data_IF_111054544517
#
_entry.id   IF_111054544517
#
_cell.length_a   1.000
_cell.length_b   1.000
_cell.length_c   1.000
_cell.angle_alpha   90.00
_cell.angle_beta   90.00
_cell.angle_gamma   90.00
#
_symmetry.space_group_name_H-M   'P 1'
#
loop_
_entity.id
_entity.type
_entity.pdbx_description
1 polymer ?
#
# COMPACT_ATOMS: atom_id res chain seq x y z
N UNK A 1 13.12 12.26 -11.46
CA UNK A 1 13.77 11.01 -10.97
C UNK A 1 12.04 9.84 -10.54
N UNK A 2 13.27 8.62 -10.82
CA UNK A 2 12.23 7.40 -10.90
C UNK A 2 11.05 7.18 -10.29
N UNK A 3 10.19 6.77 -10.09
CA UNK A 3 9.05 6.42 -9.65
C UNK A 3 9.23 5.86 -8.34
N UNK A 4 10.03 4.60 -8.58
CA UNK A 4 10.42 3.59 -7.27
C UNK A 4 11.09 5.23 -6.30
N UNK A 5 11.88 5.90 -6.40
CA UNK A 5 12.66 6.81 -5.59
C UNK A 5 11.61 7.49 -4.76
N UNK A 6 10.83 7.96 -6.01
CA UNK A 6 9.78 9.08 -5.14
C UNK A 6 8.58 7.93 -4.00
N UNK A 7 8.52 6.92 -4.01
CA UNK A 7 7.21 6.22 -3.37
C UNK A 7 8.53 5.59 -1.95
N UNK A 8 9.70 5.34 -2.46
CA UNK A 8 11.04 5.35 -1.22
C UNK A 8 11.09 6.17 -0.35
N UNK A 9 11.43 7.36 -0.82
CA UNK A 9 11.43 8.81 0.23
C UNK A 9 10.35 8.96 0.62
N UNK A 10 9.00 8.48 0.38
CA UNK A 10 7.67 8.80 1.18
C UNK A 10 7.77 7.55 2.18
N UNK A 11 8.11 6.23 2.15
CA UNK A 11 8.18 5.30 3.17
C UNK A 11 9.21 5.50 3.99
N UNK A 12 10.33 6.41 3.32
CA UNK A 12 11.29 6.59 4.61
C UNK A 12 10.94 8.12 5.67
N UNK A 13 10.27 8.69 5.29
CA UNK A 13 9.36 9.76 5.62
C UNK A 13 8.52 8.84 7.26
N UNK A 14 7.46 8.10 6.64
CA UNK A 14 7.17 7.34 7.18
C UNK A 14 7.41 7.09 8.06
N UNK A 15 8.54 5.94 7.96
CA UNK A 15 9.40 5.49 9.10
C UNK A 15 10.10 5.77 10.28
N UNK A 16 10.45 7.61 9.44
CA UNK A 16 11.16 8.61 10.17
C UNK A 16 10.39 8.96 11.61
N UNK A 17 9.16 9.27 10.86
CA UNK A 17 7.91 10.02 12.15
C UNK A 17 7.07 8.68 13.23
N UNK A 18 7.34 7.62 12.11
CA UNK A 18 6.84 6.44 12.93
C UNK A 18 7.50 6.32 13.94
N UNK A 19 8.64 6.15 14.14
CA UNK A 19 9.76 5.84 15.15
C UNK A 19 9.76 6.46 15.91
N UNK A 20 9.80 7.79 15.92
CA UNK A 20 9.91 9.47 17.05
C UNK A 20 8.55 9.18 17.86
N UNK A 21 7.65 8.88 17.08
CA UNK A 21 6.31 8.87 17.91
C UNK A 21 5.47 7.43 17.60
N UNK A 22 5.36 6.95 18.77
CA UNK A 22 4.69 5.74 19.02
C UNK A 22 3.39 5.94 18.96
N UNK A 23 2.65 7.04 19.91
CA UNK A 23 1.31 7.18 20.06
C UNK A 23 0.53 6.44 18.32
N UNK A 24 -0.93 6.53 18.85
CA UNK A 24 -1.98 5.98 17.68
C UNK A 24 -2.34 6.83 16.88
N UNK A 25 -2.41 8.31 17.18
CA UNK A 25 -2.89 9.33 16.36
C UNK A 25 -1.39 9.86 15.71
N UNK A 26 0.22 9.23 15.82
CA UNK A 26 1.09 9.38 14.81
C UNK A 26 1.05 8.24 13.79
N UNK A 27 0.33 7.25 13.18
CA UNK A 27 0.28 6.47 12.53
C UNK A 27 -0.44 6.74 11.16
N UNK A 28 -1.94 8.17 11.84
CA UNK A 28 -2.82 8.93 10.83
C UNK A 28 -1.50 9.92 10.43
N UNK A 29 -0.83 10.83 11.52
CA UNK A 29 0.16 11.70 10.95
C UNK A 29 0.78 11.27 10.35
N UNK A 30 1.92 10.17 10.41
CA UNK A 30 2.68 9.75 9.55
C UNK A 30 1.90 9.27 8.14
N UNK A 31 1.26 8.36 8.19
CA UNK A 31 0.66 7.79 6.86
C UNK A 31 0.42 9.21 6.17
N UNK A 32 -0.08 10.29 6.61
CA UNK A 32 -0.73 11.97 6.08
C UNK A 32 0.70 12.64 5.15
N UNK A 33 1.67 12.52 5.90
CA UNK A 33 3.03 13.37 5.84
C UNK A 33 3.80 12.13 4.52
N UNK A 34 3.35 11.16 4.79
CA UNK A 34 4.06 10.03 3.56
C UNK A 34 3.09 10.32 2.56
N UNK A 35 2.02 10.45 2.25
CA UNK A 35 1.20 10.71 1.18
C UNK A 35 0.86 12.45 0.52
N UNK A 36 1.31 13.36 1.55
CA UNK A 36 1.92 14.95 1.13
C UNK A 36 3.23 14.36 0.48
N UNK A 37 4.13 14.20 1.39
CA UNK A 37 5.23 14.09 0.83
C UNK A 37 5.35 13.58 -0.75
N UNK A 38 5.07 12.31 -0.82
CA UNK A 38 4.89 11.57 -2.13
C UNK A 38 4.31 12.75 -3.34
N UNK A 39 2.68 13.28 -2.96
CA UNK A 39 2.53 14.53 -4.09
C UNK A 39 3.23 15.59 -4.31
N UNK A 40 3.41 16.17 -3.19
CA UNK A 40 5.00 17.47 -2.99
C UNK A 40 5.88 16.90 -4.53
N UNK A 41 6.60 15.53 -4.24
CA UNK A 41 8.03 15.62 -4.95
C UNK A 41 7.47 14.73 -6.11
N UNK A 42 6.40 14.34 -6.44
CA UNK A 42 5.75 13.94 -7.95
C UNK A 42 5.77 15.67 -8.26
N UNK A 43 5.03 16.33 -7.65
CA UNK A 43 4.97 17.35 -8.00
C UNK A 43 5.97 18.51 -8.72
N UNK A 44 6.97 18.49 -7.90
CA UNK A 44 8.15 18.93 -8.14
C UNK A 44 9.23 18.44 -9.45
N UNK A 45 8.84 17.62 -9.62
CA UNK A 45 9.59 16.81 -10.75
C UNK A 45 8.27 16.24 -11.85
N UNK A 46 7.60 17.01 -12.12
CA UNK A 46 6.17 17.01 -13.16
C UNK A 46 7.21 17.25 -14.14
N UNK A 47 7.28 16.88 -15.32
CA UNK A 47 7.23 17.61 -16.78
C UNK A 47 5.75 17.10 -17.04
N UNK A 48 5.19 18.50 -17.77
CA UNK A 48 3.69 18.44 -17.98
C UNK A 48 3.72 17.86 -19.12
N UNK A 49 3.53 16.51 -19.93
CA UNK A 49 3.27 16.08 -21.22
C UNK A 49 1.42 15.61 -21.32
N UNK A 50 1.10 15.39 -20.42
CA UNK A 50 -0.39 15.20 -20.14
C UNK A 50 -1.02 15.10 -18.64
N UNK A 51 -2.11 15.21 -18.62
CA UNK A 51 -3.03 15.02 -17.38
C UNK A 51 -3.35 14.00 -17.30
N UNK A 52 -3.66 13.16 -18.15
CA UNK A 52 -4.30 11.58 -17.48
C UNK A 52 -3.23 10.37 -17.14
N UNK A 53 -2.20 10.45 -17.85
CA UNK A 53 -1.00 9.84 -17.34
C UNK A 53 -0.39 10.22 -16.27
N UNK A 54 -0.46 11.28 -15.81
CA UNK A 54 0.24 12.09 -14.39
C UNK A 54 -0.50 12.11 -13.33
N UNK A 55 -2.52 11.69 -13.59
CA UNK A 55 -2.92 11.50 -12.88
C UNK A 55 -2.73 9.70 -12.64
N UNK A 56 -2.82 9.03 -13.59
CA UNK A 56 -2.48 7.24 -12.85
C UNK A 56 -1.48 7.03 -12.16
N UNK A 57 -0.25 7.79 -12.33
CA UNK A 57 1.19 7.85 -11.72
C UNK A 57 0.91 7.65 -10.46
N UNK A 58 0.55 9.11 -10.12
CA UNK A 58 0.26 9.70 -9.13
C UNK A 58 -0.65 8.78 -8.11
N UNK A 59 -1.63 8.33 -8.69
CA UNK A 59 -2.64 7.68 -7.80
C UNK A 59 -2.50 5.75 -7.68
N UNK A 60 -1.73 5.34 -8.54
CA UNK A 60 -0.91 4.08 -8.62
C UNK A 60 0.46 4.00 -7.23
N UNK A 61 1.48 5.83 -7.23
CA UNK A 61 2.27 5.09 -6.38
C UNK A 61 1.34 5.65 -4.59
N UNK A 62 0.35 6.59 -4.72
CA UNK A 62 -0.21 6.69 -3.27
C UNK A 62 -0.84 5.12 -2.99
N UNK A 63 -1.53 4.35 -3.98
CA UNK A 63 -1.86 3.08 -3.63
C UNK A 63 -0.94 2.28 -3.07
N UNK A 64 0.08 2.49 -4.09
CA UNK A 64 1.28 1.25 -3.36
C UNK A 64 1.67 1.99 -2.32
N UNK A 65 1.81 3.19 -1.78
CA UNK A 65 2.59 3.96 -0.17
C UNK A 65 1.52 3.58 0.79
N UNK A 66 0.44 3.64 0.44
CA UNK A 66 -0.72 3.27 1.66
C UNK A 66 -0.85 1.62 1.78
N UNK A 67 -1.03 0.63 0.35
CA UNK A 67 -0.61 -0.83 1.09
C UNK A 67 0.18 -0.97 1.73
N UNK A 68 1.44 -0.71 1.30
CA UNK A 68 2.12 -0.51 2.31
C UNK A 68 2.60 -0.60 3.24
N UNK A 69 2.69 0.55 3.82
CA UNK A 69 1.79 1.67 5.13
C UNK A 69 1.08 0.14 6.33
N UNK A 70 0.41 0.16 5.64
CA UNK A 70 -1.00 -0.98 5.90
C UNK A 70 -0.75 -2.08 6.20
N UNK A 71 0.33 -2.93 5.54
CA UNK A 71 0.70 -4.35 5.34
C UNK A 71 2.00 -4.14 6.49
N UNK A 72 2.95 -3.14 6.82
CA UNK A 72 3.38 -3.22 7.79
C UNK A 72 3.06 -2.53 9.06
N UNK A 73 1.53 -2.17 9.46
CA UNK A 73 1.10 -2.09 10.61
C UNK A 73 0.24 -3.63 10.86
N UNK A 74 0.20 -4.18 9.84
CA UNK A 74 -0.58 -5.22 10.06
C UNK A 74 0.74 -6.35 10.79
N UNK A 75 2.06 -6.50 10.39
CA UNK A 75 2.88 -7.50 10.64
C UNK A 75 3.30 -6.88 11.92
N UNK A 76 3.67 -5.11 12.38
CA UNK A 76 3.72 -4.93 13.90
C UNK A 76 2.36 -5.49 14.55
N UNK A 77 0.86 -5.64 14.59
CA UNK A 77 -0.23 -5.69 15.06
C UNK A 77 -0.19 -7.51 15.01
N UNK A 78 0.18 -8.37 14.11
CA UNK A 78 0.51 -9.51 14.22
C UNK A 78 1.59 -9.86 15.55
N UNK A 79 2.59 -8.89 15.31
CA UNK A 79 3.73 -9.33 16.13
C UNK A 79 3.31 -9.41 18.01
N UNK A 80 2.52 -8.73 17.77
CA UNK A 80 2.25 -7.69 19.17
C UNK A 80 1.37 -8.76 19.81
N UNK A 81 -0.30 -9.66 18.76
CA UNK A 81 -0.60 -10.18 19.42
C UNK A 81 -0.20 -11.65 19.58
N UNK A 82 0.68 -12.45 18.87
CA UNK A 82 1.74 -13.44 19.09
C UNK A 82 2.25 -13.08 20.58
N UNK A 83 2.92 -11.96 20.89
CA UNK A 83 3.67 -11.81 22.40
C UNK A 83 2.48 -12.32 23.64
N UNK A 84 1.31 -11.19 23.11
CA UNK A 84 0.25 -11.26 24.01
C UNK A 84 -0.07 -12.79 24.65
N UNK A 85 -0.36 -13.75 23.41
CA UNK A 85 -0.80 -15.23 23.41
C UNK A 85 0.43 -16.04 24.18
N UNK A 86 1.45 -15.55 24.34
CA UNK A 86 2.81 -15.85 25.00
C UNK A 86 2.92 -15.58 26.44
N UNK A 87 1.80 -14.68 26.65
CA UNK A 87 2.05 -14.60 28.23
C UNK A 87 2.62 -13.04 28.47
N UNK A 88 2.90 -12.27 27.85
CA UNK A 88 3.90 -10.99 28.36
C UNK A 88 2.87 -10.08 27.68
N UNK A 89 1.86 -10.45 29.24
CA UNK A 89 1.04 -9.21 29.54
C UNK A 89 1.46 -7.74 29.75
N UNK A 90 2.26 -7.58 30.30
CA UNK A 90 2.81 -6.15 30.66
C UNK A 90 3.44 -5.24 29.75
N UNK A 91 3.31 -5.37 28.52
CA UNK A 91 3.17 -4.80 27.69
C UNK A 91 1.97 -4.35 26.79
N UNK A 92 0.98 -5.32 27.22
CA UNK A 92 -0.66 -5.52 26.57
C UNK A 92 -1.44 -4.36 26.96
N UNK A 93 -1.45 -3.55 28.02
CA UNK A 93 -2.58 -2.37 28.42
C UNK A 93 -2.24 -1.09 27.73
N UNK A 94 -1.14 -0.98 27.63
CA UNK A 94 -0.10 0.42 26.90
C UNK A 94 -0.81 0.47 25.01
N UNK A 95 -1.41 -0.72 24.82
CA UNK A 95 -1.95 -0.69 23.27
C UNK A 95 -3.40 -0.85 23.14
N UNK A 96 -3.89 -0.35 23.31
CA UNK A 96 -5.75 -0.49 22.31
C UNK A 96 -5.49 -1.04 20.85
N UNK A 97 -5.46 -2.74 21.05
CA UNK A 97 -5.56 -3.42 19.83
C UNK A 97 -6.28 -3.01 18.92
N UNK A 98 -7.23 -3.38 19.23
CA UNK A 98 -8.69 -3.01 18.46
C UNK A 98 -8.98 -1.60 17.81
N UNK A 99 -8.38 -0.87 18.42
CA UNK A 99 -8.28 0.47 17.67
C UNK A 99 -7.08 0.82 16.72
N UNK A 100 -5.63 0.39 16.96
CA UNK A 100 -5.10 -0.14 15.52
C UNK A 100 -5.42 -0.84 14.95
N UNK A 101 -6.15 -2.20 15.04
CA UNK A 101 -6.60 -2.83 14.21
C UNK A 101 -7.60 -1.65 12.89
N UNK A 102 -8.51 -0.60 13.80
CA UNK A 102 -9.43 0.24 12.68
C UNK A 102 -8.98 0.63 11.94
N UNK A 103 -7.60 1.53 12.21
CA UNK A 103 -7.13 1.85 11.60
C UNK A 103 -6.19 1.71 10.34
N UNK A 104 -5.58 0.34 10.30
CA UNK A 104 -5.31 -0.20 9.59
C UNK A 104 -5.99 -0.75 8.41
N UNK A 105 -7.52 -0.82 8.92
CA UNK A 105 -7.98 -1.52 8.19
C UNK A 105 -8.62 -0.17 7.33
N UNK A 106 -8.55 1.08 7.69
CA UNK A 106 -8.98 2.37 7.12
C UNK A 106 -8.04 3.00 5.93
N UNK A 107 -6.46 2.67 6.09
CA UNK A 107 -5.44 2.75 5.24
C UNK A 107 -5.20 1.33 4.33
N UNK A 108 -6.00 0.33 4.51
CA UNK A 108 -5.70 -0.52 3.51
C UNK A 108 -7.47 0.07 2.25
N UNK A 109 -7.97 0.11 2.84
CA UNK A 109 -9.49 0.51 2.31
C UNK A 109 -8.85 2.17 1.56
N UNK A 110 -8.17 2.94 2.05
CA UNK A 110 -7.35 4.00 1.31
C UNK A 110 -6.73 3.55 0.07
N UNK A 111 -6.09 2.61 0.63
CA UNK A 111 -5.12 1.81 -0.85
C UNK A 111 -5.56 1.31 -2.10
N UNK A 112 -6.62 0.66 -1.77
CA UNK A 112 -7.80 -0.39 -2.20
C UNK A 112 -8.65 0.67 -3.48
N UNK A 113 -8.59 1.94 -2.40
CA UNK A 113 -10.04 2.89 -3.59
C UNK A 113 -8.87 3.61 -4.27
N UNK A 114 -7.44 3.93 -4.03
CA UNK A 114 -6.56 3.99 -5.09
C UNK A 114 -5.95 3.24 -6.15
N UNK A 115 -5.97 1.84 -5.46
CA UNK A 115 -5.66 1.08 -6.71
C UNK A 115 -6.80 0.90 -7.68
N UNK A 116 -7.84 1.06 -7.36
CA UNK A 116 -9.21 1.09 -8.24
C UNK A 116 -9.25 2.04 -9.34
N UNK A 117 -8.71 3.26 -8.66
CA UNK A 117 -8.55 4.48 -9.42
C UNK A 117 -7.59 4.31 -10.61
N UNK A 118 -6.10 3.39 -10.10
CA UNK A 118 -5.41 3.21 -11.14
C UNK A 118 -5.29 2.22 -11.96
N UNK A 119 -6.32 1.28 -11.93
CA UNK A 119 -7.13 0.06 -12.89
C UNK A 119 -7.66 0.67 -13.94
N UNK A 120 -8.88 1.40 -13.51
CA UNK A 120 -9.35 1.98 -14.10
C UNK A 120 -8.62 3.29 -14.95
N UNK A 121 -7.89 3.97 -14.72
CA UNK A 121 -7.20 5.47 -15.43
C UNK A 121 -6.17 4.42 -16.43
N UNK A 122 -5.32 3.28 -15.78
CA UNK A 122 -4.43 2.45 -16.74
C UNK A 122 -5.40 1.82 -17.78
N UNK A 123 -6.48 1.40 -17.75
CA UNK A 123 -7.36 1.11 -19.07
C UNK A 123 -8.00 1.90 -19.83
N UNK A 124 -8.24 3.25 -19.04
CA UNK A 124 -8.41 4.28 -20.00
C UNK A 124 -7.36 5.13 -20.94
N UNK A 125 -5.99 4.77 -20.43
CA UNK A 125 -4.79 5.32 -21.13
C UNK A 125 -4.15 4.49 -22.62
N UNK A 126 -5.08 3.22 -22.19
CA UNK A 126 -4.50 2.42 -23.21
C UNK A 126 -4.99 2.20 -24.61
N UNK A 127 -4.50 3.02 -25.81
CA UNK A 127 -4.57 3.35 -27.07
C UNK A 127 -4.90 1.69 -27.97
N UNK A 128 -3.50 0.96 -27.43
CA UNK A 128 -2.86 -0.40 -27.89
C UNK A 128 -2.88 -0.97 -27.10
N UNK A 129 -3.26 -2.14 -26.85
CA UNK A 129 -3.09 -3.44 -25.99
C UNK A 129 -1.79 -4.42 -26.65
N UNK A 130 -0.44 -4.16 -25.85
CA UNK A 130 0.81 -4.50 -25.75
C UNK A 130 0.51 -5.94 -25.07
N UNK A 131 1.05 -6.91 -25.30
CA UNK A 131 1.43 -7.93 -24.14
C UNK A 131 1.91 -7.53 -22.79
N UNK A 132 2.37 -6.77 -22.48
CA UNK A 132 3.02 -6.06 -21.84
C UNK A 132 2.50 -5.75 -21.15
N UNK A 133 1.29 -4.59 -21.26
CA UNK A 133 0.22 -3.93 -20.68
C UNK A 133 -0.84 -4.84 -20.06
N UNK A 134 -0.91 -6.08 -21.00
CA UNK A 134 -2.14 -6.67 -20.40
C UNK A 134 -1.64 -7.86 -19.95
N UNK A 135 -0.12 -8.38 -19.33
CA UNK A 135 0.37 -9.10 -17.96
C UNK A 135 0.09 -7.81 -17.05
N UNK A 136 0.53 -6.64 -17.46
CA UNK A 136 0.71 -5.71 -15.79
C UNK A 136 -0.95 -5.37 -15.39
N UNK A 137 -1.80 -5.44 -16.36
CA UNK A 137 -3.34 -5.25 -15.98
C UNK A 137 -3.82 -6.85 -14.87
N UNK A 138 -3.30 -7.38 -15.72
CA UNK A 138 -3.50 -8.82 -14.96
C UNK A 138 -2.86 -9.22 -13.72
N UNK A 139 -2.04 -8.74 -12.98
CA UNK A 139 -0.97 -8.85 -12.04
C UNK A 139 -1.88 -7.87 -11.26
N UNK A 140 -1.98 -7.11 -11.45
CA UNK A 140 -2.50 -5.52 -10.63
C UNK A 140 -4.22 -5.63 -10.40
N UNK A 141 -4.69 -6.59 -11.34
CA UNK A 141 -6.48 -6.99 -10.87
C UNK A 141 -6.29 -8.47 -9.92
N UNK A 142 -5.48 -9.07 -10.58
CA UNK A 142 -5.45 -10.48 -9.37
C UNK A 142 -5.20 -9.47 -7.82
N UNK A 143 -3.92 -8.69 -7.89
CA UNK A 143 -3.49 -7.64 -6.45
C UNK A 143 -5.02 -7.74 -5.95
N UNK A 144 -5.67 -6.61 -6.39
CA UNK A 144 -6.62 -6.17 -6.52
C UNK A 144 -8.09 -6.92 -5.98
N UNK A 145 -8.06 -8.22 -6.60
CA UNK A 145 -8.77 -9.32 -6.24
C UNK A 145 -8.77 -9.84 -4.04
N UNK A 146 -7.06 -9.87 -4.53
CA UNK A 146 -6.74 -10.42 -3.11
C UNK A 146 -6.70 -9.61 -2.13
N UNK A 147 -6.34 -8.09 -2.19
CA UNK A 147 -6.79 -7.18 -1.27
C UNK A 147 -8.47 -6.85 -0.86
N UNK A 148 -9.26 -7.24 -1.55
CA UNK A 148 -11.05 -7.20 -1.46
C UNK A 148 -11.34 -8.55 -0.93
N UNK A 149 -10.83 -9.58 -1.17
CA UNK A 149 -11.05 -11.10 -0.19
C UNK A 149 -10.20 -10.98 0.98
N UNK A 150 -8.89 -10.11 1.18
CA UNK A 150 -8.83 -10.09 2.46
C UNK A 150 -9.35 -8.76 3.26
N UNK A 151 -9.79 -7.79 3.32
CA UNK A 151 -10.61 -6.78 3.31
C UNK A 151 -11.81 -7.50 4.22
N UNK A 152 -12.75 -8.35 3.05
CA UNK A 152 -13.98 -9.05 3.90
C UNK A 152 -14.01 -9.86 4.48
N UNK A 153 -12.99 -10.93 4.30
CA UNK A 153 -12.37 -11.80 4.85
C UNK A 153 -12.09 -11.31 6.49
N UNK A 154 -11.42 -9.92 6.80
CA UNK A 154 -10.76 -9.69 7.85
C UNK A 154 -12.49 -9.07 8.49
N UNK A 155 -12.87 -8.38 7.73
CA UNK A 155 -14.55 -7.76 8.24
C UNK A 155 -15.60 -8.56 8.41
N UNK A 156 -15.91 -9.44 7.78
CA UNK A 156 -17.28 -10.63 7.92
C UNK A 156 -17.29 -12.06 8.19
N UNK A 157 -15.92 -12.34 8.30
CA UNK A 157 -15.60 -13.63 8.29
C UNK A 157 -14.08 -13.69 9.52
N UNK A 158 -14.06 -12.88 10.16
CA UNK A 158 -12.95 -12.49 11.53
C UNK A 158 -11.88 -14.00 10.94
N UNK A 159 -11.35 -13.22 9.96
CA UNK A 159 -10.01 -14.07 9.48
C UNK A 159 -8.90 -13.86 10.34
N UNK A 160 -8.26 -14.91 10.76
CA UNK A 160 -6.99 -14.97 11.34
C UNK A 160 -5.50 -13.65 11.27
N UNK A 161 -5.54 -12.66 11.48
CA UNK A 161 -4.23 -11.78 10.96
C UNK A 161 -3.30 -12.52 10.47
N UNK A 162 -2.75 -13.75 10.91
CA UNK A 162 -1.78 -13.91 10.60
C UNK A 162 -2.04 -14.61 8.76
N UNK A 163 -3.38 -15.18 8.56
CA UNK A 163 -3.55 -15.50 6.88
C UNK A 163 -3.33 -13.90 6.61
N UNK A 164 -3.97 -13.03 6.38
CA UNK A 164 -4.32 -11.67 6.28
C UNK A 164 -3.05 -11.15 6.09
N UNK A 165 -2.17 -10.89 6.87
CA UNK A 165 -0.56 -10.87 6.63
C UNK A 165 0.01 -11.43 5.18
N UNK A 166 -0.29 -12.37 5.37
CA UNK A 166 0.10 -13.92 4.51
C UNK A 166 -0.62 -13.23 2.85
N UNK A 167 -1.75 -13.36 2.52
CA UNK A 167 -2.55 -12.40 1.75
C UNK A 167 -2.12 -11.50 1.02
N UNK A 168 -1.95 -10.35 1.82
CA UNK A 168 -1.37 -8.91 1.42
C UNK A 168 0.03 -9.00 1.24
N UNK A 169 1.27 -10.38 2.15
CA UNK A 169 2.07 -10.14 1.33
C UNK A 169 2.03 -10.42 -0.32
N UNK A 170 1.47 -11.27 -0.21
CA UNK A 170 1.14 -11.56 -1.84
C UNK A 170 0.70 -11.14 -2.77
N UNK A 171 -0.18 -10.53 -2.41
CA UNK A 171 -1.12 -8.99 -3.55
C UNK A 171 0.15 -7.92 -2.98
N UNK A 172 0.57 -7.49 -2.44
CA UNK A 172 1.55 -6.53 -2.64
C UNK A 172 3.29 -6.49 -3.48
N UNK A 173 3.29 -8.36 -3.35
CA UNK A 173 4.48 -9.21 -4.55
C UNK A 173 4.03 -8.94 -6.10
N UNK A 174 2.28 -9.35 -6.32
CA UNK A 174 1.77 -9.28 -7.34
C UNK A 174 1.87 -7.76 -8.01
N UNK A 175 1.71 -6.76 -7.33
CA UNK A 175 2.02 -5.31 -7.98
C UNK A 175 3.09 -4.97 -7.59
N UNK A 176 4.01 -5.54 -7.37
CA UNK A 176 5.66 -5.07 -7.45
C UNK A 176 6.18 -5.85 -8.64
N UNK A 177 5.36 -6.75 -9.14
CA UNK A 177 5.98 -7.83 -10.00
C UNK A 177 5.52 -7.08 -11.62
N UNK A 178 3.85 -7.01 -11.44
CA UNK A 178 3.23 -5.94 -12.33
C UNK A 178 4.31 -4.66 -12.83
N UNK A 179 5.10 -3.93 -11.90
CA UNK A 179 6.05 -2.78 -12.16
C UNK A 179 7.59 -2.88 -12.45
N UNK A 180 8.13 -4.52 -11.80
CA UNK A 180 9.30 -4.94 -11.74
C UNK A 180 9.37 -5.33 -13.76
N UNK A 181 8.50 -6.05 -14.22
CA UNK A 181 8.43 -6.43 -15.33
C UNK A 181 8.65 -5.16 -16.79
N UNK A 182 7.70 -4.41 -16.37
CA UNK A 182 8.35 -3.33 -16.85
C UNK A 182 9.85 -2.72 -16.97
N UNK A 183 10.46 -2.34 -16.19
CA UNK A 183 12.11 -2.21 -16.64
C UNK A 183 13.08 -3.21 -17.19
N UNK A 184 12.28 -4.67 -16.88
CA UNK A 184 13.07 -5.78 -17.65
C UNK A 184 12.76 -5.89 -19.05
N UNK A 185 11.67 -5.93 -19.35
CA UNK A 185 11.38 -6.11 -21.11
C UNK A 185 11.45 -4.70 -21.41
N UNK A 186 11.65 -3.35 -21.27
CA UNK A 186 11.63 -2.30 -21.99
C UNK A 186 13.45 -1.99 -22.02
N UNK A 187 14.17 -2.40 -21.83
CA UNK A 187 15.67 -2.50 -21.55
C UNK A 187 16.41 -3.06 -22.63
N UNK A 188 15.60 -3.84 -22.69
CA UNK A 188 15.93 -5.00 -24.30
C UNK A 188 15.96 -4.76 -25.71
#
# INVERSE_FOLDING_TARGET
>A
MNFITQVTISIVIYFIIRIFNKSEKSLYISASFAGISYILVYLLNFEVITILPTIHFMVTGLSLLFLFIAYNEIIILERKMRKIKKGDFLNAELFPIEKNYKIVFKLLGIGLTFLSFALISGFSLQSIFTANIVFKAIFTFIAWIIYIITMVGIKFFNFPIKYATRSLFLAMWAVLGAYFMNSYIIGS
#
